data_IF_953900275571
#
_entry.id   IF_953900275571
#
_cell.length_a   1.000
_cell.length_b   1.000
_cell.length_c   1.000
_cell.angle_alpha   90.00
_cell.angle_beta   90.00
_cell.angle_gamma   90.00
#
_symmetry.space_group_name_H-M   'P 1'
#
loop_
_entity.id
_entity.type
_entity.pdbx_description
1 polymer ?
#
# COMPACT_ATOMS: atom_id res chain seq x y z
N UNK A 1 2.98 0.57 -19.57
CA UNK A 1 4.35 1.15 -19.35
C UNK A 1 3.79 0.63 -17.72
N UNK A 2 3.62 -0.26 -16.86
CA UNK A 2 3.70 -1.05 -15.76
C UNK A 2 4.94 -1.90 -15.34
N UNK A 3 6.51 -1.38 -16.21
CA UNK A 3 6.87 -2.70 -16.53
C UNK A 3 8.73 -1.92 -15.58
N UNK A 4 8.60 -1.26 -14.99
CA UNK A 4 10.03 -0.19 -14.63
C UNK A 4 9.64 -0.67 -12.99
N UNK A 5 10.79 -1.59 -12.31
CA UNK A 5 10.91 -1.67 -10.72
C UNK A 5 10.57 -0.11 -10.05
N UNK A 6 10.98 0.54 -10.64
CA UNK A 6 10.75 2.38 -10.14
C UNK A 6 9.59 2.41 -9.67
N UNK A 7 8.80 1.66 -10.91
CA UNK A 7 6.30 2.53 -10.43
C UNK A 7 6.19 1.84 -9.60
N UNK A 8 6.89 0.45 -9.59
CA UNK A 8 6.57 -0.48 -8.17
C UNK A 8 7.12 -0.12 -6.98
N UNK A 9 8.39 0.40 -6.86
CA UNK A 9 8.55 1.29 -5.82
C UNK A 9 7.66 2.30 -5.22
N UNK A 10 7.66 2.89 -5.94
CA UNK A 10 7.05 4.27 -5.41
C UNK A 10 5.33 4.25 -5.22
N UNK A 11 4.82 3.60 -6.16
CA UNK A 11 3.11 2.57 -5.78
C UNK A 11 3.50 2.13 -4.71
N UNK A 12 4.36 1.27 -4.33
CA UNK A 12 4.48 0.36 -3.12
C UNK A 12 4.43 0.88 -1.54
N UNK A 13 5.78 1.71 -2.20
CA UNK A 13 6.64 2.06 -0.73
C UNK A 13 6.28 3.68 -0.42
N UNK A 14 5.69 4.46 -1.60
CA UNK A 14 5.74 6.03 -0.90
C UNK A 14 3.99 6.06 -1.06
N UNK A 15 3.46 5.54 -2.19
CA UNK A 15 2.13 6.07 -2.67
C UNK A 15 0.84 5.48 -2.00
N UNK A 16 0.85 4.63 -1.62
CA UNK A 16 0.06 3.43 -1.08
C UNK A 16 0.33 3.61 0.98
N UNK A 17 1.41 3.57 0.58
CA UNK A 17 1.76 4.47 2.70
C UNK A 17 1.11 5.47 2.90
N UNK A 18 1.53 6.16 1.81
CA UNK A 18 0.87 8.40 2.47
C UNK A 18 -0.74 8.25 2.44
N UNK A 19 -1.53 7.32 1.23
CA UNK A 19 -3.11 7.24 1.19
C UNK A 19 -3.29 6.57 2.89
N UNK A 20 -2.77 4.70 2.70
CA UNK A 20 -2.91 4.69 4.00
C UNK A 20 -3.20 5.63 5.58
N UNK A 21 -2.00 6.42 5.21
CA UNK A 21 -1.92 7.19 6.43
C UNK A 21 -2.81 8.53 6.75
N UNK A 22 -3.31 9.02 5.17
CA UNK A 22 -4.43 10.01 5.22
C UNK A 22 -5.70 9.45 5.84
N UNK A 23 -6.00 8.38 5.27
CA UNK A 23 -7.35 7.49 5.60
C UNK A 23 -7.42 7.48 6.97
N UNK A 24 -5.85 6.73 8.06
CA UNK A 24 -5.78 6.55 8.89
C UNK A 24 -6.36 8.23 9.91
N UNK A 25 -5.76 9.31 9.41
CA UNK A 25 -6.51 10.36 9.67
C UNK A 25 -7.65 10.87 9.54
N UNK A 26 -8.21 10.45 8.68
CA UNK A 26 -9.67 10.84 8.58
C UNK A 26 -10.37 9.95 9.24
N UNK A 27 -10.27 8.26 9.37
CA UNK A 27 -10.70 7.37 10.36
C UNK A 27 -11.08 8.38 11.66
N UNK A 28 -10.01 8.41 12.31
CA UNK A 28 -9.32 9.04 14.13
C UNK A 28 -10.50 9.94 13.70
N UNK A 29 -10.20 11.69 12.86
CA UNK A 29 -11.22 12.72 12.93
C UNK A 29 -12.67 12.14 12.79
N UNK A 30 -13.50 11.34 12.27
CA UNK A 30 -14.76 10.95 11.83
C UNK A 30 -15.09 10.25 13.42
N UNK A 31 -14.09 9.43 14.04
CA UNK A 31 -14.36 8.53 15.69
C UNK A 31 -14.33 9.87 16.52
N UNK A 32 -13.55 11.70 16.70
CA UNK A 32 -13.71 12.34 17.22
C UNK A 32 -14.75 13.24 16.94
N UNK A 33 -15.31 13.64 15.97
CA UNK A 33 -16.54 13.98 15.31
C UNK A 33 -17.81 13.11 16.05
N UNK A 34 -17.82 11.98 16.63
CA UNK A 34 -19.12 11.53 16.98
C UNK A 34 -19.14 10.00 16.01
N UNK A 35 -19.26 10.13 14.88
CA UNK A 35 -19.21 8.83 13.75
C UNK A 35 -18.35 7.71 14.21
N UNK A 36 -18.19 7.10 15.61
CA UNK A 36 -17.65 5.83 16.28
C UNK A 36 -17.22 4.83 15.12
N UNK A 37 -18.54 4.20 14.70
CA UNK A 37 -18.79 3.43 13.85
C UNK A 37 -17.96 3.48 12.21
N UNK A 38 -18.66 4.28 11.25
CA UNK A 38 -17.78 5.12 10.58
C UNK A 38 -16.31 5.23 10.48
N UNK A 39 -15.48 6.07 11.43
CA UNK A 39 -14.97 5.94 11.48
C UNK A 39 -13.50 4.85 12.35
N UNK A 40 -14.25 3.55 12.71
CA UNK A 40 -13.48 2.73 12.82
C UNK A 40 -13.40 1.95 11.55
N UNK A 41 -14.80 1.86 10.69
CA UNK A 41 -14.75 0.83 9.67
C UNK A 41 -13.74 1.45 8.54
N UNK A 42 -12.96 3.04 8.08
CA UNK A 42 -12.13 3.86 7.74
C UNK A 42 -10.55 3.08 8.26
N UNK A 43 -10.38 2.92 9.64
CA UNK A 43 -9.83 3.21 10.00
C UNK A 43 -8.70 1.46 9.88
N UNK A 44 -10.22 0.51 10.16
CA UNK A 44 -9.60 -1.24 9.68
C UNK A 44 -9.64 -1.75 8.34
N UNK A 45 -11.05 -0.92 7.94
CA UNK A 45 -11.53 -1.81 6.53
C UNK A 45 -10.31 -0.85 5.56
N UNK A 46 -10.13 0.14 5.27
CA UNK A 46 -10.04 0.98 4.32
C UNK A 46 -8.19 1.19 4.34
N UNK A 47 -7.97 1.43 5.44
CA UNK A 47 -6.39 0.85 6.04
C UNK A 47 -5.65 -0.22 5.56
N UNK A 48 -6.25 -1.59 6.27
CA UNK A 48 -5.77 -2.62 5.72
C UNK A 48 -5.73 -2.78 3.78
N UNK A 49 -6.92 -2.18 3.46
CA UNK A 49 -7.01 -2.11 1.80
C UNK A 49 -5.35 -1.87 1.08
N UNK A 50 -5.58 -0.36 1.72
CA UNK A 50 -3.94 0.10 1.59
C UNK A 50 -2.59 -0.58 1.78
N UNK A 51 -2.77 -0.94 3.24
CA UNK A 51 -1.75 -1.75 3.10
C UNK A 51 -1.29 -3.05 2.84
N UNK A 52 -2.20 -3.58 2.74
CA UNK A 52 -2.24 -4.95 2.11
C UNK A 52 -2.35 -4.67 0.52
N UNK A 53 -2.47 -3.19 -0.57
CA UNK A 53 -1.85 -3.57 -1.52
C UNK A 53 -0.43 -3.02 -1.72
N UNK A 54 -0.06 -2.08 -0.67
CA UNK A 54 1.47 -1.81 -0.74
C UNK A 54 2.13 -3.20 -0.74
N UNK A 55 2.06 -4.02 0.97
CA UNK A 55 2.97 -4.87 0.57
C UNK A 55 2.60 -6.50 -0.35
N UNK A 56 1.63 -6.24 -1.38
CA UNK A 56 1.44 -7.28 -2.26
C UNK A 56 2.39 -6.30 -3.57
N UNK A 57 2.43 -4.89 -4.00
CA UNK A 57 3.32 -4.50 -4.84
C UNK A 57 5.06 -4.71 -4.32
N UNK A 58 5.09 -4.70 -3.26
CA UNK A 58 6.51 -5.05 -2.54
C UNK A 58 6.50 -6.40 -2.88
N UNK A 59 6.14 -7.34 -2.62
CA UNK A 59 6.17 -8.91 -3.06
C UNK A 59 6.35 -9.20 -4.63
N UNK A 60 5.26 -8.21 -5.17
CA UNK A 60 5.90 -8.61 -6.58
C UNK A 60 6.65 -8.00 -7.18
N UNK A 61 7.66 -6.68 -6.79
CA UNK A 61 8.72 -6.24 -7.21
C UNK A 61 10.04 -7.19 -6.99
N UNK A 62 10.02 -7.95 -5.72
CA UNK A 62 10.93 -9.28 -4.77
C UNK A 62 11.11 -10.09 -6.50
N UNK A 63 9.57 -10.54 -6.74
CA UNK A 63 9.70 -12.39 -7.48
C UNK A 63 9.93 -11.13 -8.73
N UNK A 64 10.15 -10.23 -9.31
CA UNK A 64 10.36 -9.74 -10.60
C UNK A 64 11.85 -9.13 -10.32
N UNK A 65 12.54 -9.09 -9.50
CA UNK A 65 14.05 -8.85 -9.05
C UNK A 65 14.83 -10.32 -9.31
N UNK A 66 14.36 -11.08 -8.57
CA UNK A 66 14.79 -12.31 -8.94
C UNK A 66 14.62 -13.15 -10.05
N UNK A 67 13.74 -13.15 -10.54
CA UNK A 67 13.37 -13.64 -12.15
C UNK A 67 14.92 -12.93 -13.02
N UNK A 68 15.01 -11.97 -12.74
CA UNK A 68 15.93 -10.84 -13.62
C UNK A 68 17.26 -11.57 -13.17
N UNK A 69 17.49 -11.88 -11.63
CA UNK A 69 18.97 -12.38 -11.23
C UNK A 69 19.55 -13.54 -12.30
N UNK A 70 18.27 -14.50 -11.36
CA UNK A 70 18.36 -15.90 -12.87
C UNK A 70 18.27 -15.67 -14.11
N UNK A 71 17.50 -14.56 -14.72
CA UNK A 71 17.85 -14.74 -16.30
C UNK A 71 19.09 -13.93 -16.72
N UNK A 72 19.82 -13.07 -15.92
CA UNK A 72 21.22 -12.82 -16.28
C UNK A 72 22.55 -13.57 -16.26
N UNK A 73 21.93 -14.97 -15.69
CA UNK A 73 23.31 -15.98 -15.21
C UNK A 73 23.41 -17.46 -16.21
N UNK A 74 22.64 -16.92 -17.06
CA UNK A 74 23.08 -18.14 -18.10
C UNK A 74 23.58 -17.28 -19.38
#
# INVERSE_FOLDING_TARGET
>A
MLKKPETLFVLGYMLLPLFALISAIVGLTMILGGNKIAGIIVLIVVTQVFTFSAFFAVRKRKALLLEEHDAGAL
#
